data_IF_384614432555
#
_entry.id   IF_384614432555
#
_cell.length_a   1.000
_cell.length_b   1.000
_cell.length_c   1.000
_cell.angle_alpha   90.00
_cell.angle_beta   90.00
_cell.angle_gamma   90.00
#
_symmetry.space_group_name_H-M   'P 1'
#
loop_
_entity.id
_entity.type
_entity.pdbx_description
1 polymer ?
#
# COMPACT_ATOMS: atom_id res chain seq x y z
N UNK A 1 -54.19 6.90 39.63
CA UNK A 1 -53.03 8.09 39.00
C UNK A 1 -52.06 6.57 38.25
N UNK A 2 -52.00 6.61 37.01
CA UNK A 2 -51.44 5.23 36.92
C UNK A 2 -49.99 5.72 36.32
N UNK A 3 -49.14 4.71 37.65
CA UNK A 3 -47.51 5.23 37.40
C UNK A 3 -46.91 4.54 35.96
N UNK A 4 -47.75 4.31 35.20
CA UNK A 4 -47.02 3.64 33.70
C UNK A 4 -46.97 5.18 32.60
N UNK A 5 -47.97 5.72 32.81
CA UNK A 5 -48.51 7.15 32.46
C UNK A 5 -47.31 8.28 32.29
N UNK A 6 -46.86 8.33 33.76
CA UNK A 6 -45.81 9.36 34.43
C UNK A 6 -44.41 8.38 33.77
N UNK A 7 -44.24 7.22 33.72
CA UNK A 7 -42.78 6.58 33.35
C UNK A 7 -42.73 7.23 31.80
N UNK A 8 -44.13 6.92 30.74
CA UNK A 8 -43.88 7.03 29.87
C UNK A 8 -43.84 8.73 28.99
N UNK A 9 -44.45 9.85 29.89
CA UNK A 9 -44.12 11.13 29.95
C UNK A 9 -42.62 11.73 30.31
N UNK A 10 -41.79 10.87 31.02
CA UNK A 10 -40.47 11.21 31.65
C UNK A 10 -39.93 10.41 30.75
N UNK A 11 -40.18 9.47 30.05
CA UNK A 11 -39.70 8.68 28.59
C UNK A 11 -39.52 9.01 27.19
N UNK A 12 -40.72 10.14 26.90
CA UNK A 12 -40.90 10.93 25.84
C UNK A 12 -40.20 12.11 26.42
N UNK A 13 -40.31 12.72 27.09
CA UNK A 13 -39.20 14.23 27.62
C UNK A 13 -38.07 13.92 27.77
N UNK A 14 -36.85 12.67 27.82
CA UNK A 14 -35.87 12.69 27.80
C UNK A 14 -35.25 12.73 26.24
N UNK A 15 -35.76 11.84 25.57
CA UNK A 15 -35.76 11.97 24.10
C UNK A 15 -35.33 13.16 22.94
N UNK A 16 -36.61 14.01 23.77
CA UNK A 16 -36.43 15.49 23.50
C UNK A 16 -35.72 16.59 24.27
N UNK A 17 -35.50 16.23 25.07
CA UNK A 17 -34.12 16.73 25.65
C UNK A 17 -32.96 16.52 25.14
N UNK A 18 -32.02 17.71 25.32
CA UNK A 18 -30.36 17.54 24.74
C UNK A 18 -30.00 16.15 25.37
N UNK A 19 -29.87 15.45 26.47
CA UNK A 19 -29.57 14.52 27.01
C UNK A 19 -29.70 13.30 26.14
N UNK A 20 -30.75 12.96 25.44
CA UNK A 20 -30.46 11.83 24.68
C UNK A 20 -30.03 12.40 23.70
N UNK A 21 -29.24 13.51 22.83
CA UNK A 21 -28.68 13.36 21.86
C UNK A 21 -27.08 13.12 22.10
N UNK A 22 -26.71 13.90 23.95
CA UNK A 22 -25.55 13.52 24.60
C UNK A 22 -25.42 12.21 24.45
N UNK A 23 -25.95 11.27 24.74
CA UNK A 23 -25.82 10.03 24.92
C UNK A 23 -25.64 9.11 24.28
N UNK A 24 -26.48 9.46 22.68
CA UNK A 24 -26.26 9.18 21.11
C UNK A 24 -24.97 9.42 20.98
N UNK A 25 -24.61 10.76 20.63
CA UNK A 25 -23.08 11.10 20.52
C UNK A 25 -21.88 10.27 21.84
N UNK A 26 -22.20 10.02 22.49
CA UNK A 26 -21.27 9.10 23.21
C UNK A 26 -20.80 7.65 23.43
N UNK A 27 -22.36 7.32 22.33
CA UNK A 27 -22.09 5.82 21.96
C UNK A 27 -21.43 5.80 20.97
N UNK A 28 -21.49 6.83 20.23
CA UNK A 28 -21.28 6.72 18.59
C UNK A 28 -19.41 6.61 19.00
N UNK A 29 -19.71 7.84 19.56
CA UNK A 29 -17.74 7.81 20.08
C UNK A 29 -17.09 6.40 20.26
N UNK A 30 -18.11 5.83 21.41
CA UNK A 30 -17.55 4.37 22.00
C UNK A 30 -16.88 3.82 21.18
N UNK A 31 -18.53 3.41 20.34
CA UNK A 31 -18.10 2.49 18.79
C UNK A 31 -17.46 2.58 17.64
N UNK A 32 -16.52 4.23 17.90
CA UNK A 32 -16.13 4.44 16.70
C UNK A 32 -14.53 4.25 17.22
N UNK A 33 -14.26 4.14 18.74
CA UNK A 33 -12.72 3.72 19.87
C UNK A 33 -12.61 2.70 19.92
N UNK A 34 -13.42 1.87 19.97
CA UNK A 34 -13.59 0.14 20.24
C UNK A 34 -13.45 -0.48 18.19
N UNK A 35 -13.68 0.30 17.39
CA UNK A 35 -13.41 -0.10 16.00
C UNK A 35 -11.85 0.04 15.83
N UNK A 36 -11.21 0.95 15.71
CA UNK A 36 -10.04 1.34 15.78
C UNK A 36 -9.19 0.56 16.90
N UNK A 37 -9.72 0.98 18.20
CA UNK A 37 -8.83 -0.54 18.70
C UNK A 37 -8.74 -2.30 18.04
N UNK A 38 -10.05 -2.43 17.90
CA UNK A 38 -10.16 -3.40 17.37
C UNK A 38 -8.79 -3.80 15.54
N UNK A 39 -8.78 -2.61 15.16
CA UNK A 39 -7.64 -2.39 14.16
C UNK A 39 -6.36 -2.60 14.46
N UNK A 40 -6.05 -1.61 15.68
CA UNK A 40 -4.49 -1.99 16.20
C UNK A 40 -4.78 -3.58 16.66
N UNK A 41 -5.61 -4.18 17.46
CA UNK A 41 -5.73 -5.43 18.14
C UNK A 41 -5.26 -6.35 16.75
N UNK A 42 -5.57 -6.52 15.54
CA UNK A 42 -5.50 -7.16 14.75
C UNK A 42 -4.33 -6.95 14.03
N UNK A 43 -3.70 -6.00 13.91
CA UNK A 43 -2.78 -5.24 13.73
C UNK A 43 -1.13 -5.93 14.41
N UNK A 44 -1.15 -5.87 15.61
CA UNK A 44 -0.69 -6.48 16.63
C UNK A 44 -0.05 -7.45 16.27
N UNK A 45 -1.43 -8.28 15.83
CA UNK A 45 -0.70 -10.31 15.52
C UNK A 45 0.37 -10.47 14.05
N UNK A 46 -0.05 -9.15 13.82
CA UNK A 46 1.40 -9.42 12.25
C UNK A 46 2.76 -8.80 12.81
N UNK A 47 3.41 -9.50 12.48
CA UNK A 47 5.11 -9.44 12.46
C UNK A 47 5.25 -7.82 12.63
N UNK A 48 6.00 -7.23 13.68
CA UNK A 48 5.93 -6.16 13.43
C UNK A 48 6.88 -5.43 12.12
N UNK A 49 6.30 -4.49 11.71
CA UNK A 49 7.42 -4.26 10.90
C UNK A 49 8.57 -3.91 11.05
N UNK A 50 9.53 -4.27 10.69
CA UNK A 50 10.95 -3.57 10.63
C UNK A 50 11.15 -2.13 11.34
N UNK A 51 12.07 -2.50 12.18
CA UNK A 51 12.23 -1.28 12.55
C UNK A 51 13.83 -0.96 11.59
N UNK A 52 14.25 0.25 11.11
CA UNK A 52 15.36 0.71 10.24
C UNK A 52 16.44 0.08 10.70
N UNK A 53 16.59 0.03 11.86
CA UNK A 53 18.12 -0.53 12.39
C UNK A 53 17.94 -2.20 12.14
N UNK A 54 16.68 -2.56 12.36
CA UNK A 54 16.58 -3.90 11.07
C UNK A 54 16.79 -4.58 10.12
N UNK A 55 16.77 -3.16 9.41
CA UNK A 55 16.70 -3.11 7.68
C UNK A 55 18.34 -3.56 7.59
N UNK A 56 18.28 -4.28 6.56
CA UNK A 56 19.53 -5.01 6.18
C UNK A 56 20.80 -3.46 6.05
N UNK A 57 21.68 -3.14 6.65
CA UNK A 57 22.34 -2.24 6.57
C UNK A 57 23.31 -2.57 5.28
N UNK A 58 24.17 -1.43 5.15
CA UNK A 58 24.92 -1.77 3.91
C UNK A 58 26.25 -2.03 4.87
N UNK A 59 27.05 -2.68 3.97
CA UNK A 59 28.48 -3.15 4.41
C UNK A 59 29.03 -1.78 4.50
N UNK A 60 29.93 -1.80 5.43
CA UNK A 60 31.08 -0.67 5.52
C UNK A 60 32.22 -0.80 4.45
N UNK A 61 31.42 -0.16 3.18
CA UNK A 61 32.68 0.35 2.27
C UNK A 61 32.05 1.92 1.52
N UNK A 62 33.38 2.55 1.61
CA UNK A 62 33.69 3.83 1.04
C UNK A 62 33.09 4.42 -0.56
N UNK A 63 32.47 2.83 -0.98
CA UNK A 63 32.07 3.31 -2.57
C UNK A 63 30.80 3.72 -2.64
N UNK A 64 30.73 4.77 -3.42
CA UNK A 64 28.81 4.74 -3.41
C UNK A 64 28.55 3.97 -4.18
N UNK A 65 26.95 3.83 -3.47
CA UNK A 65 25.90 2.88 -3.93
C UNK A 65 26.06 2.33 -5.52
N UNK A 66 26.87 1.55 -6.06
CA UNK A 66 27.09 1.15 -7.49
C UNK A 66 25.71 0.94 -7.94
N UNK A 67 25.15 1.51 -9.18
CA UNK A 67 24.19 1.28 -10.24
C UNK A 67 24.82 -0.40 -10.35
N UNK A 68 24.43 -0.86 -9.51
CA UNK A 68 24.86 -2.40 -10.33
C UNK A 68 22.96 -2.59 -11.10
N UNK A 69 22.67 -1.97 -11.82
CA UNK A 69 21.85 -2.68 -12.90
C UNK A 69 22.09 -3.86 -13.78
N UNK A 70 21.30 -5.29 -13.09
CA UNK A 70 21.87 -6.01 -13.90
C UNK A 70 20.46 -6.44 -15.29
N UNK A 71 21.57 -5.74 -16.17
CA UNK A 71 20.99 -5.98 -17.47
C UNK A 71 20.43 -6.88 -17.76
N UNK A 72 18.59 -6.85 -18.45
CA UNK A 72 17.43 -7.94 -18.41
C UNK A 72 17.23 -7.78 -19.89
N UNK A 73 17.83 -9.22 -21.27
CA UNK A 73 16.80 -9.22 -21.86
C UNK A 73 15.22 -8.83 -21.32
N UNK A 74 14.23 -8.44 -22.09
CA UNK A 74 12.84 -8.32 -22.19
C UNK A 74 13.05 -9.84 -22.86
N UNK A 75 11.96 -10.85 -22.51
CA UNK A 75 11.18 -11.45 -22.91
C UNK A 75 10.46 -11.42 -24.49
N UNK A 76 10.99 -12.01 -25.37
CA UNK A 76 10.25 -11.44 -26.51
C UNK A 76 8.77 -12.28 -26.53
N UNK A 77 8.21 -12.29 -27.14
CA UNK A 77 6.83 -12.43 -27.34
C UNK A 77 6.76 -13.18 -28.31
N UNK A 78 6.43 -14.78 -28.23
CA UNK A 78 6.14 -15.80 -29.33
C UNK A 78 5.09 -15.46 -30.14
N UNK A 79 5.70 -15.27 -31.55
CA UNK A 79 4.92 -14.74 -32.89
C UNK A 79 4.11 -16.45 -32.87
N UNK A 80 2.73 -16.19 -33.32
CA UNK A 80 1.77 -17.84 -33.64
C UNK A 80 0.84 -17.18 -34.87
N UNK A 81 0.40 -18.40 -34.91
CA UNK A 81 -0.31 -18.11 -36.50
C UNK A 81 -2.01 -18.07 -36.02
N UNK A 82 -2.35 -17.38 -34.88
CA UNK A 82 -3.20 -17.32 -34.77
C UNK A 82 -4.54 -18.15 -34.24
N UNK A 83 -4.32 -19.24 -34.70
CA UNK A 83 -4.76 -20.73 -34.57
C UNK A 83 -3.89 -21.35 -32.52
N UNK A 84 -3.26 -20.97 -32.98
CA UNK A 84 -2.23 -21.15 -31.31
C UNK A 84 -1.77 -20.14 -30.35
N UNK A 85 -2.85 -19.12 -30.00
CA UNK A 85 -3.00 -18.21 -29.44
C UNK A 85 -2.38 -18.74 -27.83
N UNK A 86 -1.67 -18.35 -27.69
CA UNK A 86 -1.16 -18.05 -26.31
C UNK A 86 -1.69 -17.30 -25.20
N UNK A 87 -2.01 -18.16 -24.35
CA UNK A 87 -3.03 -18.05 -22.93
C UNK A 87 -1.78 -17.13 -22.03
N UNK A 88 -2.45 -16.12 -20.90
CA UNK A 88 -1.08 -15.19 -20.29
C UNK A 88 -0.39 -16.33 -19.38
N UNK A 89 -0.65 -17.48 -18.95
CA UNK A 89 -0.33 -18.63 -18.07
C UNK A 89 0.67 -19.58 -19.54
N UNK A 90 0.57 -19.42 -20.41
CA UNK A 90 1.56 -19.72 -21.12
C UNK A 90 2.94 -18.87 -22.18
N UNK A 91 2.85 -17.61 -21.85
CA UNK A 91 3.82 -16.99 -22.11
C UNK A 91 5.13 -17.42 -20.82
N UNK A 92 6.25 -17.40 -21.22
CA UNK A 92 6.94 -17.31 -20.60
C UNK A 92 7.68 -16.46 -19.54
N UNK A 93 7.68 -16.09 -18.71
CA UNK A 93 7.53 -15.29 -17.42
C UNK A 93 8.71 -14.58 -17.14
N UNK A 94 9.78 -15.14 -17.28
CA UNK A 94 10.98 -14.39 -16.82
C UNK A 94 11.73 -13.96 -18.39
N UNK A 95 12.03 -12.67 -18.23
CA UNK A 95 13.25 -11.38 -18.84
C UNK A 95 14.42 -12.64 -18.55
N UNK A 96 15.44 -12.88 -19.10
CA UNK A 96 16.55 -13.19 -19.24
C UNK A 96 18.09 -12.09 -18.77
N UNK A 97 18.57 -12.88 -17.84
CA UNK A 97 20.03 -11.92 -17.19
C UNK A 97 20.61 -11.39 -18.57
N UNK A 98 21.07 -10.64 -19.09
CA UNK A 98 21.67 -10.09 -20.51
C UNK A 98 23.12 -9.99 -19.80
N UNK A 99 24.56 -10.35 -20.25
CA UNK A 99 25.76 -9.98 -19.32
C UNK A 99 26.14 -9.02 -20.66
N UNK A 100 25.73 -8.59 -21.76
CA UNK A 100 25.84 -6.71 -22.44
C UNK A 100 24.92 -5.98 -21.85
N UNK A 101 25.40 -5.01 -21.91
CA UNK A 101 24.78 -3.45 -21.67
C UNK A 101 23.98 -3.52 -23.19
N UNK A 102 22.43 -2.64 -22.93
CA UNK A 102 21.68 -2.93 -24.61
C UNK A 102 22.43 -1.62 -25.00
N UNK A 103 22.20 -1.76 -26.69
CA UNK A 103 22.61 -0.92 -27.36
C UNK A 103 22.07 0.31 -27.52
N UNK A 104 22.67 1.45 -27.64
CA UNK A 104 22.23 3.28 -27.62
C UNK A 104 20.92 3.35 -27.99
N UNK A 105 20.37 2.68 -29.21
CA UNK A 105 19.11 2.72 -29.53
C UNK A 105 18.05 2.01 -28.96
N UNK A 106 18.20 0.90 -28.25
CA UNK A 106 17.37 0.15 -27.15
C UNK A 106 17.60 1.09 -25.65
N UNK A 107 18.80 2.01 -24.93
CA UNK A 107 18.54 2.78 -24.08
C UNK A 107 18.14 4.29 -23.91
N UNK A 108 18.30 4.72 -25.05
CA UNK A 108 17.06 6.06 -25.61
C UNK A 108 15.35 5.62 -25.41
N UNK A 109 15.02 4.20 -25.04
CA UNK A 109 14.07 3.69 -24.90
C UNK A 109 13.41 3.22 -23.41
N UNK A 110 14.88 3.06 -22.98
CA UNK A 110 14.98 1.97 -21.06
C UNK A 110 15.20 3.71 -20.52
N UNK A 111 15.51 4.71 -20.81
CA UNK A 111 15.78 5.89 -19.84
C UNK A 111 14.91 7.37 -19.67
N UNK A 112 14.43 6.84 -18.82
CA UNK A 112 14.27 7.66 -17.51
C UNK A 112 14.73 7.08 -16.49
N UNK A 113 15.50 7.55 -15.85
CA UNK A 113 16.44 6.78 -14.66
C UNK A 113 14.69 6.47 -14.29
N UNK A 114 14.89 4.87 -13.92
CA UNK A 114 13.76 4.40 -13.05
C UNK A 114 13.96 4.73 -11.47
N UNK A 115 12.94 5.36 -11.15
CA UNK A 115 12.78 6.63 -10.11
C UNK A 115 13.21 6.12 -9.14
N UNK A 116 14.10 6.55 -8.30
CA UNK A 116 14.44 6.74 -6.66
C UNK A 116 13.34 6.44 -5.92
N UNK A 117 12.88 5.82 -5.18
CA UNK A 117 11.85 5.56 -4.28
C UNK A 117 12.39 6.63 -3.60
N UNK A 118 11.19 7.89 -3.67
CA UNK A 118 10.91 8.87 -2.25
C UNK A 118 11.92 9.82 -2.50
N UNK A 119 13.25 10.00 -3.28
CA UNK A 119 13.63 11.63 -3.98
C UNK A 119 13.01 12.59 -4.16
N UNK A 120 12.25 13.54 -3.90
CA UNK A 120 11.19 15.04 -4.08
C UNK A 120 11.87 15.84 -4.25
N UNK A 121 12.77 15.60 -5.46
CA UNK A 121 14.48 16.50 -5.83
C UNK A 121 13.57 16.94 -7.57
N UNK A 122 13.02 18.51 -7.85
CA UNK A 122 12.91 18.86 -8.80
C UNK A 122 14.16 18.58 -9.75
N UNK A 123 13.91 17.79 -11.16
CA UNK A 123 14.96 17.84 -11.72
C UNK A 123 15.34 19.37 -12.49
N UNK A 124 17.34 18.98 -12.57
CA UNK A 124 17.59 19.97 -13.33
C UNK A 124 17.86 19.95 -14.75
N UNK A 125 17.03 21.00 -15.76
CA UNK A 125 17.15 20.63 -16.94
C UNK A 125 18.38 21.46 -17.59
N UNK A 126 18.95 20.84 -18.08
CA UNK A 126 19.57 20.72 -19.38
C UNK A 126 19.88 20.22 -20.64
#
# INVERSE_FOLDING_TARGET
MNTLSAAQNLAAGVWQSGLGQFIGGLVIVAVLIAAVWLGFRVRDRESKTPEPEEQPQRPETDRLPGEMSEYRRPAEMPQTDGEHRLMPYQLKDRSEPSPEPPTEEKRKWGGISSGGFGSGGTGHGD
#
